data_IF_691726744223
#
_entry.id   IF_691726744223
#
_cell.length_a   1.000
_cell.length_b   1.000
_cell.length_c   1.000
_cell.angle_alpha   90.00
_cell.angle_beta   90.00
_cell.angle_gamma   90.00
#
_symmetry.space_group_name_H-M   'P 1'
#
loop_
_entity.id
_entity.type
_entity.pdbx_description
1 polymer ?
#
# COMPACT_ATOMS: atom_id res chain seq x y z
N UNK A 1 10.32 17.37 -7.17
CA UNK A 1 9.40 15.64 -6.51
C UNK A 1 9.65 15.15 -7.75
N UNK A 2 10.09 13.80 -7.61
CA UNK A 2 9.73 12.60 -8.24
C UNK A 2 8.91 11.91 -7.56
N UNK A 3 7.80 11.38 -8.37
CA UNK A 3 6.59 10.27 -8.09
C UNK A 3 6.87 9.12 -8.78
N UNK A 4 7.16 8.41 -7.57
CA UNK A 4 7.05 6.60 -8.19
C UNK A 4 6.39 6.21 -8.35
N UNK A 5 5.90 6.32 -9.96
CA UNK A 5 4.71 5.68 -9.99
C UNK A 5 4.49 4.37 -10.46
N UNK A 6 5.19 3.51 -9.95
CA UNK A 6 5.56 1.89 -9.29
C UNK A 6 4.70 1.91 -8.26
N UNK A 7 4.54 3.14 -7.59
CA UNK A 7 3.79 3.02 -6.13
C UNK A 7 2.26 2.89 -6.09
N UNK A 8 1.62 3.23 -7.66
CA UNK A 8 0.39 3.40 -7.74
C UNK A 8 -0.42 2.20 -7.34
N UNK A 9 0.28 0.78 -8.43
CA UNK A 9 -0.62 -0.43 -7.95
C UNK A 9 -0.51 -0.81 -6.62
N UNK A 10 0.33 -0.73 -5.73
CA UNK A 10 -0.09 -0.78 -4.06
C UNK A 10 -1.20 0.14 -3.75
N UNK A 11 -1.15 1.10 -3.78
CA UNK A 11 -1.94 2.36 -3.74
C UNK A 11 -3.60 1.32 -3.73
N UNK A 12 -3.77 1.09 -4.84
CA UNK A 12 -5.34 0.40 -5.88
C UNK A 12 -5.14 -0.57 -5.19
N UNK A 13 -4.36 -1.77 -5.33
CA UNK A 13 -4.61 -3.04 -4.63
C UNK A 13 -5.08 -2.89 -3.18
N UNK A 14 -4.65 -2.05 -2.17
CA UNK A 14 -5.13 -1.41 -1.32
C UNK A 14 -6.16 -0.94 -0.96
N UNK A 15 -6.93 -0.50 -1.87
CA UNK A 15 -7.84 0.18 -1.95
C UNK A 15 -9.67 -0.82 -2.12
N UNK A 16 -9.24 -1.77 -2.88
CA UNK A 16 -9.92 -2.79 -3.32
C UNK A 16 -9.75 -3.92 -2.51
N UNK A 17 -8.46 -4.35 -1.50
CA UNK A 17 -8.61 -5.96 -1.06
C UNK A 17 -8.96 -5.54 0.19
N UNK A 18 -8.57 -3.95 0.90
CA UNK A 18 -8.41 -4.10 2.32
C UNK A 18 -8.13 -4.34 3.40
N UNK A 19 -6.23 -5.10 2.57
CA UNK A 19 -6.30 -6.00 3.40
C UNK A 19 -4.74 -5.99 3.33
N UNK A 20 -3.63 -5.45 3.12
CA UNK A 20 -2.24 -5.92 3.11
C UNK A 20 -1.65 -7.14 2.45
N UNK A 21 -2.37 -8.31 3.56
CA UNK A 21 -1.80 -9.82 2.86
C UNK A 21 -2.58 -9.98 1.17
N UNK A 22 -3.88 -9.78 1.33
CA UNK A 22 -4.38 -9.93 0.23
C UNK A 22 -4.13 -9.33 -1.07
N UNK A 23 -3.80 -7.23 -1.36
CA UNK A 23 -2.97 -6.98 -1.87
C UNK A 23 -1.56 -7.21 -2.27
N UNK A 24 -0.68 -7.89 -1.14
CA UNK A 24 0.60 -8.70 -1.55
C UNK A 24 0.38 -9.84 -2.54
N UNK A 25 -0.55 -10.85 -1.90
CA UNK A 25 -0.89 -12.07 -2.82
C UNK A 25 -0.66 -11.81 -4.58
N UNK A 26 -2.35 -10.20 -4.32
CA UNK A 26 -2.58 -9.99 -6.25
C UNK A 26 -1.71 -9.38 -6.51
N UNK A 27 -0.60 -8.81 -6.20
CA UNK A 27 0.37 -7.99 -6.83
C UNK A 27 2.04 -8.83 -6.83
N UNK A 28 1.94 -10.38 -6.47
CA UNK A 28 2.61 -11.06 -6.65
C UNK A 28 4.12 -11.36 -5.72
N UNK A 29 4.44 -9.97 -4.95
CA UNK A 29 4.70 -9.84 -3.39
C UNK A 29 4.41 -10.50 -2.67
N UNK A 30 5.90 -10.16 -1.53
CA UNK A 30 5.67 -10.57 -0.11
C UNK A 30 5.15 -8.94 0.71
N UNK A 31 4.44 -9.61 1.63
CA UNK A 31 3.85 -8.70 2.72
C UNK A 31 4.63 -7.65 3.03
N UNK A 32 5.93 -8.35 3.82
CA UNK A 32 6.86 -6.89 3.94
C UNK A 32 6.93 -6.04 2.76
N UNK A 33 7.27 -6.28 1.37
CA UNK A 33 7.54 -5.67 0.47
C UNK A 33 6.41 -4.75 -0.05
N UNK A 34 5.28 -5.13 0.25
CA UNK A 34 4.11 -4.52 -0.16
C UNK A 34 3.88 -3.43 1.10
N UNK A 35 4.14 -3.49 2.46
CA UNK A 35 4.46 -2.42 3.53
C UNK A 35 5.49 -1.76 3.34
N UNK A 36 6.51 -2.23 2.96
CA UNK A 36 8.21 -1.17 2.90
C UNK A 36 7.37 -0.20 1.39
N UNK A 37 6.13 -0.69 0.41
CA UNK A 37 5.91 0.15 -0.96
C UNK A 37 5.11 1.42 0.02
N UNK A 38 4.14 0.70 0.64
CA UNK A 38 3.03 1.68 1.55
C UNK A 38 3.66 2.72 2.27
N UNK A 39 4.57 2.30 2.97
CA UNK A 39 5.54 3.51 3.40
C UNK A 39 6.16 4.64 2.56
N UNK A 40 6.98 4.30 1.84
CA UNK A 40 7.37 4.63 0.63
C UNK A 40 5.80 5.95 0.34
N UNK A 41 4.75 5.51 0.16
CA UNK A 41 4.01 6.04 -0.34
C UNK A 41 3.27 7.38 0.92
N UNK A 42 3.05 6.90 1.70
CA UNK A 42 2.95 7.72 2.89
C UNK A 42 4.11 9.12 2.89
N UNK A 43 5.25 8.43 3.05
CA UNK A 43 6.27 9.65 2.86
C UNK A 43 6.00 10.22 1.91
N UNK A 44 5.77 10.17 0.72
CA UNK A 44 5.70 10.84 -0.73
C UNK A 44 4.63 11.73 -0.84
N UNK A 45 3.69 11.37 -0.17
CA UNK A 45 1.92 12.31 -0.47
C UNK A 45 2.29 12.78 1.01
N UNK A 46 3.28 12.63 2.34
CA UNK A 46 2.96 12.98 3.18
C UNK A 46 1.58 13.08 3.91
N UNK A 47 0.82 11.91 3.88
CA UNK A 47 -0.46 11.48 3.81
C UNK A 47 -0.22 9.83 4.61
N UNK A 48 -1.16 9.22 5.61
CA UNK A 48 -1.38 8.44 6.35
C UNK A 48 -2.04 7.12 5.13
N UNK A 49 -2.98 7.71 4.47
CA UNK A 49 -3.52 6.82 3.01
C UNK A 49 -4.52 5.82 3.86
N UNK A 50 -4.10 4.70 4.48
CA UNK A 50 -4.96 3.78 5.00
C UNK A 50 -4.94 3.82 6.63
N UNK A 51 -5.94 3.82 7.48
CA UNK A 51 -5.91 3.78 9.10
C UNK A 51 -6.29 2.79 9.16
N UNK A 52 -6.03 1.50 9.81
CA UNK A 52 -6.33 0.41 10.47
C UNK A 52 -7.35 0.47 11.48
N UNK A 53 -8.42 0.50 11.44
CA UNK A 53 -9.34 0.46 11.94
C UNK A 53 -9.53 -1.50 12.78
N UNK A 54 -9.71 -1.58 14.22
CA UNK A 54 -10.27 -2.73 14.51
C UNK A 54 -11.66 -3.12 14.26
N UNK A 55 -12.06 -2.54 13.66
CA UNK A 55 -13.72 -3.14 13.06
C UNK A 55 -13.73 -3.99 12.08
N UNK A 56 -13.91 -5.50 12.47
CA UNK A 56 -13.62 -6.42 11.54
C UNK A 56 -12.86 -7.59 12.52
#
# INVERSE_FOLDING_TARGET
MRYDLNLLPVFLALMEERSVTRAAARLGITQPALSNSLNRLRDTLRDPLFIRERYG
#
